data_IF_678694537221
#
_entry.id   IF_678694537221
#
_cell.length_a   1.000
_cell.length_b   1.000
_cell.length_c   1.000
_cell.angle_alpha   90.00
_cell.angle_beta   90.00
_cell.angle_gamma   90.00
#
_symmetry.space_group_name_H-M   'P 1'
#
loop_
_entity.id
_entity.type
_entity.pdbx_description
1 polymer ?
#
# COMPACT_ATOMS: atom_id res chain seq x y z
N UNK A 1 16.98 -23.95 9.76
CA UNK A 1 16.10 -23.31 10.19
C UNK A 1 15.27 -22.73 9.18
N UNK A 2 13.97 -22.98 9.20
CA UNK A 2 13.19 -22.65 8.21
C UNK A 2 13.00 -21.21 8.15
N UNK A 3 13.22 -21.22 6.57
CA UNK A 3 12.84 -19.71 6.03
C UNK A 3 11.21 -18.80 6.81
N UNK A 4 10.49 -19.78 7.48
CA UNK A 4 9.05 -18.99 8.06
C UNK A 4 9.74 -18.07 9.22
N UNK A 5 10.81 -18.65 10.00
CA UNK A 5 11.59 -17.51 11.24
C UNK A 5 12.17 -16.52 10.87
N UNK A 6 12.25 -16.49 9.69
CA UNK A 6 12.84 -15.18 9.61
C UNK A 6 12.07 -13.56 9.42
N UNK A 7 10.59 -14.10 9.67
CA UNK A 7 10.11 -12.60 9.53
C UNK A 7 9.42 -11.63 10.74
N UNK A 8 9.28 -10.28 10.68
CA UNK A 8 8.77 -9.79 12.04
C UNK A 8 7.75 -9.77 12.02
N UNK A 9 6.98 -10.31 12.65
CA UNK A 9 5.04 -10.51 13.09
C UNK A 9 4.86 -9.31 13.63
N UNK A 10 3.74 -8.57 13.30
CA UNK A 10 3.06 -7.50 13.57
C UNK A 10 1.80 -8.38 14.22
N UNK A 11 1.54 -9.36 15.18
CA UNK A 11 0.67 -9.93 15.39
C UNK A 11 -0.13 -9.16 15.77
N UNK A 12 -0.34 -8.01 16.77
CA UNK A 12 -0.97 -7.64 17.45
C UNK A 12 -1.53 -6.13 17.10
N UNK A 13 -1.21 -5.46 15.70
CA UNK A 13 -1.74 -4.65 15.36
C UNK A 13 -2.60 -5.34 13.89
N UNK A 14 -2.15 -6.88 13.35
CA UNK A 14 -3.05 -7.61 12.77
C UNK A 14 -4.51 -7.45 13.45
N UNK A 15 -4.28 -8.30 14.50
CA UNK A 15 -5.75 -8.39 15.27
C UNK A 15 -6.27 -7.23 15.71
N UNK A 16 -6.00 -6.23 15.84
CA UNK A 16 -6.53 -5.11 16.11
C UNK A 16 -7.52 -4.77 14.58
N UNK A 17 -6.80 -4.55 13.71
CA UNK A 17 -7.17 -4.26 12.44
C UNK A 17 -8.00 -5.41 11.96
N UNK A 18 -8.19 -6.83 11.60
CA UNK A 18 -9.03 -7.65 11.51
C UNK A 18 -10.13 -7.31 12.28
N UNK A 19 -10.02 -7.54 13.82
CA UNK A 19 -11.27 -6.90 14.56
C UNK A 19 -12.39 -5.90 14.45
N UNK A 20 -11.32 -4.41 13.66
CA UNK A 20 -12.32 -3.20 13.20
C UNK A 20 -13.07 -3.74 11.95
N UNK A 21 -12.44 -4.69 10.91
CA UNK A 21 -12.87 -4.71 9.69
C UNK A 21 -13.86 -6.11 10.07
N UNK A 22 -13.76 -6.93 10.95
CA UNK A 22 -15.15 -7.99 10.78
C UNK A 22 -15.74 -7.32 11.85
N UNK A 23 -15.93 -6.65 13.01
CA UNK A 23 -16.66 -6.28 14.12
C UNK A 23 -16.90 -4.67 14.29
N UNK A 24 -16.74 -3.80 13.25
CA UNK A 24 -16.80 -2.16 13.77
C UNK A 24 -17.78 -2.13 14.59
N UNK A 25 -17.25 -0.96 15.35
CA UNK A 25 -18.11 -0.42 16.60
C UNK A 25 -19.31 0.78 15.77
N UNK A 26 -20.18 0.77 16.23
CA UNK A 26 -21.22 1.68 15.67
C UNK A 26 -20.83 2.64 15.43
N UNK A 27 -19.50 3.63 15.83
CA UNK A 27 -18.76 4.63 15.15
C UNK A 27 -18.08 4.73 14.17
N UNK A 28 -17.57 3.34 13.53
CA UNK A 28 -16.92 3.11 12.88
C UNK A 28 -17.37 2.53 11.44
N UNK A 29 -18.67 2.19 11.41
CA UNK A 29 -19.77 1.92 10.19
C UNK A 29 -19.57 1.79 9.11
N UNK A 30 -18.52 2.94 8.71
CA UNK A 30 -17.91 3.10 7.26
C UNK A 30 -17.20 2.21 6.85
N UNK A 31 -16.32 1.40 7.96
CA UNK A 31 -15.98 -0.12 7.18
C UNK A 31 -16.61 -0.82 6.12
N UNK A 32 -17.68 -0.67 6.43
CA UNK A 32 -18.75 -1.67 5.46
C UNK A 32 -18.89 -1.10 4.00
N UNK A 33 -18.44 0.21 4.09
CA UNK A 33 -18.44 1.07 2.61
C UNK A 33 -16.89 0.74 1.74
N UNK A 34 -16.00 0.21 2.59
CA UNK A 34 -14.23 -0.39 2.35
C UNK A 34 -13.86 0.25 2.96
N UNK A 35 -12.39 -0.14 2.93
CA UNK A 35 -11.21 0.43 3.81
C UNK A 35 -9.62 0.35 2.61
N UNK A 36 -9.83 1.18 2.72
CA UNK A 36 -8.44 1.81 1.85
C UNK A 36 -6.80 1.79 3.09
N UNK A 37 -5.98 1.19 3.00
CA UNK A 37 -4.75 1.13 3.37
C UNK A 37 -3.86 1.66 2.45
N UNK A 38 -3.32 2.95 2.85
CA UNK A 38 -2.51 3.73 2.36
C UNK A 38 -1.19 4.08 2.71
N UNK A 39 0.00 3.60 1.87
CA UNK A 39 1.79 3.45 2.69
C UNK A 39 3.07 3.65 1.45
N UNK A 40 3.96 4.36 1.81
CA UNK A 40 4.83 4.28 1.09
C UNK A 40 5.38 2.89 0.58
N UNK A 41 6.07 3.26 -0.85
CA UNK A 41 6.41 1.70 -1.40
C UNK A 41 7.78 1.27 -0.21
N UNK A 42 7.71 -0.31 -0.06
CA UNK A 42 8.61 -1.09 0.39
C UNK A 42 8.91 -0.82 1.94
N UNK A 43 7.61 -0.61 2.42
CA UNK A 43 7.24 -0.67 3.70
C UNK A 43 7.38 -1.91 4.96
N UNK A 44 7.06 -3.18 3.82
CA UNK A 44 6.68 -3.86 4.06
C UNK A 44 4.51 -4.39 4.32
N UNK A 45 3.96 -3.68 3.75
CA UNK A 45 2.52 -3.55 3.54
C UNK A 45 2.26 -5.09 3.17
N UNK A 46 2.46 -5.53 1.93
CA UNK A 46 1.83 -6.48 1.24
C UNK A 46 2.64 -8.22 2.24
N UNK A 47 3.75 -8.01 2.94
CA UNK A 47 4.27 -8.61 3.81
C UNK A 47 3.54 -8.79 5.33
N UNK A 48 3.04 -7.69 5.83
CA UNK A 48 1.99 -7.76 6.52
C UNK A 48 0.52 -8.06 6.12
N UNK A 49 0.09 -7.46 4.99
CA UNK A 49 -1.35 -8.12 4.41
C UNK A 49 -1.02 -9.54 4.50
N UNK A 50 -0.34 -10.33 3.73
CA UNK A 50 -0.29 -12.12 3.65
C UNK A 50 0.34 -12.74 5.08
N UNK A 51 1.32 -12.46 5.88
CA UNK A 51 1.93 -13.13 6.81
C UNK A 51 1.02 -12.86 8.30
N UNK A 52 0.39 -11.75 8.59
CA UNK A 52 -0.07 -11.27 9.21
C UNK A 52 -1.47 -10.66 9.70
N UNK A 53 -2.27 -10.06 8.60
CA UNK A 53 -3.42 -9.59 8.66
C UNK A 53 -4.21 -10.71 8.04
N UNK A 54 -3.77 -11.36 6.52
CA UNK A 54 -5.04 -12.82 6.42
C UNK A 54 -5.01 -13.85 7.36
N UNK A 55 -3.80 -13.89 7.93
CA UNK A 55 -4.14 -15.19 9.28
C UNK A 55 -5.14 -14.73 10.22
N UNK A 56 -4.58 -13.40 10.51
CA UNK A 56 -5.60 -13.07 11.82
C UNK A 56 -7.25 -13.00 11.31
N UNK A 57 -7.10 -11.97 9.69
CA UNK A 57 -8.88 -12.38 9.46
C UNK A 57 -9.59 -14.00 9.81
N UNK A 58 -8.90 -14.53 8.87
CA UNK A 58 -9.27 -16.35 8.75
C UNK A 58 -9.00 -16.75 10.48
N UNK A 59 -8.31 -16.76 11.30
CA UNK A 59 -8.34 -16.72 13.04
C UNK A 59 -10.05 -16.92 13.06
N UNK A 60 -10.15 -14.99 12.63
CA UNK A 60 -11.69 -14.56 13.51
C UNK A 60 -12.82 -15.32 12.21
N UNK A 61 -12.80 -16.55 11.77
CA UNK A 61 -13.78 -17.15 10.87
C UNK A 61 -13.81 -16.39 9.14
N UNK A 62 -13.24 -15.59 9.02
CA UNK A 62 -13.30 -14.97 8.08
C UNK A 62 -12.59 -15.58 6.31
N UNK A 63 -13.71 -15.20 5.26
CA UNK A 63 -13.37 -15.91 4.33
C UNK A 63 -12.55 -14.91 3.48
N UNK A 64 -10.92 -15.15 3.38
CA UNK A 64 -9.89 -14.16 2.82
C UNK A 64 -9.46 -14.38 1.50
N UNK A 65 -9.94 -13.77 0.61
CA UNK A 65 -9.37 -13.65 -0.94
C UNK A 65 -8.68 -11.97 -1.27
N UNK A 66 -7.19 -13.11 -1.44
CA UNK A 66 -6.24 -11.88 -1.66
C UNK A 66 -5.67 -12.01 -2.96
N UNK A 67 -5.37 -10.40 -4.11
CA UNK A 67 -5.00 -10.28 -5.25
C UNK A 67 -3.96 -9.32 -4.86
N UNK A 68 -2.73 -9.35 -5.55
CA UNK A 68 -2.18 -8.81 -5.73
C UNK A 68 -1.88 -7.80 -7.88
N UNK A 69 -2.58 -6.88 -7.57
CA UNK A 69 -2.74 -6.33 -9.29
C UNK A 69 -1.19 -6.01 -10.12
N UNK A 70 -0.18 -6.07 -8.64
CA UNK A 70 1.21 -6.27 -9.84
C UNK A 70 1.95 -7.39 -10.39
N UNK A 71 0.84 -8.29 -9.13
CA UNK A 71 1.64 -9.85 -10.25
C UNK A 71 2.16 -10.80 -11.28
N UNK A 72 1.01 -10.01 -11.76
CA UNK A 72 1.31 -10.02 -13.60
C UNK A 72 0.77 -8.66 -14.42
N UNK A 73 1.79 -7.94 -14.80
CA UNK A 73 1.15 -6.71 -15.71
C UNK A 73 0.58 -7.11 -16.95
N UNK A 74 0.56 -8.60 -17.57
CA UNK A 74 0.45 -9.08 -18.68
C UNK A 74 -1.21 -8.77 -18.54
N UNK A 75 -1.77 -9.33 -17.32
CA UNK A 75 -3.21 -9.49 -17.37
C UNK A 75 -3.91 -8.12 -16.47
N UNK A 76 -5.08 -8.06 -16.99
CA UNK A 76 -6.30 -6.61 -16.34
C UNK A 76 -6.31 -7.09 -14.98
N UNK A 77 -6.70 -5.65 -14.82
CA UNK A 77 -6.87 -5.90 -12.76
C UNK A 77 -8.06 -6.52 -13.04
N UNK A 78 -9.28 -6.89 -13.81
CA UNK A 78 -9.93 -7.47 -13.81
C UNK A 78 -10.39 -8.86 -14.05
N UNK A 79 -9.23 -9.27 -14.91
CA UNK A 79 -8.30 -10.68 -14.84
C UNK A 79 -7.98 -11.37 -13.82
N UNK A 80 -7.34 -10.98 -12.68
CA UNK A 80 -6.37 -11.17 -11.81
C UNK A 80 -7.49 -10.95 -10.67
N UNK A 81 -8.52 -10.32 -10.45
CA UNK A 81 -9.46 -10.62 -9.55
C UNK A 81 -10.61 -11.51 -9.61
N UNK A 82 -11.08 -11.76 -11.07
CA UNK A 82 -11.75 -12.41 -11.46
C UNK A 82 -10.97 -13.98 -11.60
N UNK A 83 -10.10 -14.15 -11.74
CA UNK A 83 -9.04 -15.33 -11.17
C UNK A 83 -8.94 -16.08 -9.77
N UNK A 84 -8.53 -14.67 -8.91
CA UNK A 84 -8.35 -15.13 -7.66
C UNK A 84 -10.04 -15.65 -7.11
N UNK A 85 -10.74 -15.02 -7.39
CA UNK A 85 -12.27 -15.24 -6.86
C UNK A 85 -12.57 -16.59 -7.33
N UNK A 86 -12.75 -17.25 -8.74
CA UNK A 86 -12.63 -18.35 -9.57
C UNK A 86 -11.41 -19.45 -8.67
N UNK A 87 -10.71 -19.34 -8.00
CA UNK A 87 -9.34 -19.87 -7.45
C UNK A 87 -10.18 -20.23 -6.19
N UNK A 88 -10.66 -19.58 -5.57
CA UNK A 88 -10.98 -19.99 -3.87
C UNK A 88 -12.61 -20.20 -3.86
N UNK A 89 -13.18 -20.13 -5.59
CA UNK A 89 -14.70 -20.89 -5.32
C UNK A 89 -14.22 -22.40 -5.65
N UNK A 90 -13.25 -22.64 -6.52
CA UNK A 90 -12.75 -23.62 -6.92
C UNK A 90 -12.31 -24.78 -5.49
N UNK A 91 -11.52 -24.46 -4.72
CA UNK A 91 -11.06 -24.36 -3.42
C UNK A 91 -12.10 -24.85 -2.91
N UNK A 92 -12.99 -24.07 -2.16
CA UNK A 92 -14.32 -24.51 -1.83
C UNK A 92 -14.59 -25.41 -2.45
N UNK A 93 -15.24 -25.61 -3.31
CA UNK A 93 -15.84 -26.66 -3.86
C UNK A 93 -14.99 -28.56 -3.84
N UNK A 94 -13.89 -28.17 -3.85
CA UNK A 94 -12.47 -29.80 -3.69
C UNK A 94 -12.73 -29.84 -2.55
N UNK A 95 -13.27 -31.07 -1.86
CA UNK A 95 -12.79 -31.67 -0.90
C UNK A 95 -11.86 -32.05 -0.39
N UNK A 96 -11.55 -31.24 1.17
CA UNK A 96 -9.86 -31.98 1.59
C UNK A 96 -8.99 -30.89 1.27
N UNK A 97 -9.69 -29.16 0.72
CA UNK A 97 -8.67 -28.76 0.19
C UNK A 97 -8.16 -27.71 1.13
N UNK A 98 -7.26 -27.19 1.20
CA UNK A 98 -6.17 -26.63 2.33
C UNK A 98 -7.09 -24.97 2.90
N UNK A 99 -8.30 -24.74 1.95
CA UNK A 99 -8.69 -23.83 2.53
C UNK A 99 -9.95 -24.29 3.70
N UNK A 100 -10.71 -25.49 2.95
CA UNK A 100 -11.78 -25.95 3.96
C UNK A 100 -10.92 -26.49 5.25
N UNK A 101 -9.81 -26.99 5.02
CA UNK A 101 -9.02 -27.35 6.46
C UNK A 101 -8.72 -25.96 7.22
N UNK A 102 -8.96 -25.44 7.00
CA UNK A 102 -8.26 -23.86 7.49
C UNK A 102 -9.61 -23.17 8.34
N UNK A 103 -10.52 -24.07 7.69
CA UNK A 103 -11.98 -23.54 7.93
C UNK A 103 -12.50 -24.43 9.02
N UNK A 104 -11.80 -24.28 10.06
CA UNK A 104 -12.53 -25.40 11.48
C UNK A 104 -14.11 -25.57 11.75
N UNK A 105 -14.72 -24.55 11.82
CA UNK A 105 -15.55 -23.56 12.56
C UNK A 105 -16.90 -24.02 11.28
N UNK A 106 -16.99 -24.18 10.22
CA UNK A 106 -17.94 -24.70 9.14
C UNK A 106 -18.47 -25.25 9.42
N UNK A 107 -19.96 -25.69 9.69
CA UNK A 107 -20.78 -27.20 9.36
C UNK A 107 -20.64 -27.57 7.86
N UNK A 108 -19.33 -27.19 7.63
CA UNK A 108 -19.37 -27.86 6.21
C UNK A 108 -19.09 -29.22 6.03
N UNK A 109 -20.49 -29.46 5.09
CA UNK A 109 -20.35 -31.51 5.24
C UNK A 109 -19.03 -31.87 4.42
N UNK A 110 -18.39 -32.96 4.68
CA UNK A 110 -16.97 -33.74 4.13
C UNK A 110 -17.84 -33.27 2.43
N UNK A 111 -18.29 -33.14 1.92
CA UNK A 111 -18.73 -32.74 0.61
C UNK A 111 -18.29 -31.60 -0.32
N UNK A 112 -17.83 -30.55 0.29
CA UNK A 112 -17.34 -29.38 -0.13
C UNK A 112 -18.81 -28.57 -0.83
N UNK A 113 -18.27 -27.32 -1.30
CA UNK A 113 -19.85 -26.39 -1.59
C UNK A 113 -20.13 -26.50 -3.22
N UNK A 114 -21.32 -26.70 -3.08
CA UNK A 114 -21.63 -26.50 -4.70
C UNK A 114 -22.42 -25.05 -4.69
N UNK A 115 -22.11 -24.61 -6.10
CA UNK A 115 -22.38 -23.10 -6.55
C UNK A 115 -23.64 -23.15 -7.64
N UNK A 116 -24.34 -22.91 -7.68
CA UNK A 116 -25.63 -22.52 -8.73
C UNK A 116 -25.53 -22.05 -9.98
N UNK A 117 -24.19 -21.85 -10.28
CA UNK A 117 -23.43 -21.31 -11.30
C UNK A 117 -22.09 -22.06 -12.11
N UNK A 118 -21.89 -21.80 -13.39
CA UNK A 118 -20.37 -22.56 -13.49
C UNK A 118 -19.44 -21.57 -13.00
N UNK A 119 -18.13 -22.38 -12.79
CA UNK A 119 -17.02 -21.34 -12.43
C UNK A 119 -16.45 -20.31 -13.41
N UNK A 120 -16.61 -21.00 -15.01
CA UNK A 120 -16.21 -20.52 -16.09
C UNK A 120 -17.25 -19.19 -16.79
N UNK A 121 -18.20 -19.33 -15.92
CA UNK A 121 -19.12 -17.77 -16.65
C UNK A 121 -19.06 -16.89 -16.17
N UNK A 122 -18.28 -17.09 -14.62
CA UNK A 122 -17.43 -15.97 -13.81
C UNK A 122 -17.18 -14.81 -14.80
N UNK A 123 -18.28 -13.64 -14.59
CA UNK A 123 -17.40 -12.16 -15.35
C UNK A 123 -17.47 -12.44 -16.70
N UNK A 124 -18.10 -13.43 -17.60
CA UNK A 124 -18.53 -13.45 -18.73
C UNK A 124 -19.47 -12.19 -19.44
N UNK A 125 -20.18 -11.64 -20.39
CA UNK A 125 -20.73 -10.78 -20.67
C UNK A 125 -22.21 -11.42 -20.58
N UNK A 126 -22.43 -13.01 -20.38
CA UNK A 126 -23.97 -13.95 -20.09
C UNK A 126 -23.32 -14.33 -19.40
N UNK A 127 -22.82 -14.16 -18.60
CA UNK A 127 -22.32 -14.76 -17.21
C UNK A 127 -22.78 -14.88 -15.82
N UNK A 128 -22.38 -15.62 -14.79
CA UNK A 128 -22.53 -14.77 -13.51
C UNK A 128 -21.64 -13.74 -13.31
N UNK A 129 -22.04 -12.44 -12.55
CA UNK A 129 -21.26 -11.48 -12.29
C UNK A 129 -21.02 -11.29 -10.76
N UNK A 130 -19.89 -10.89 -10.52
CA UNK A 130 -18.93 -10.64 -9.02
C UNK A 130 -20.12 -10.41 -8.50
N UNK A 131 -21.09 -9.44 -7.96
CA UNK A 131 -22.47 -9.36 -6.74
C UNK A 131 -23.33 -10.50 -7.03
N UNK A 132 -23.26 -11.33 -7.62
CA UNK A 132 -24.07 -12.90 -8.05
C UNK A 132 -22.82 -13.59 -7.09
N UNK A 133 -21.92 -14.03 -7.60
CA UNK A 133 -20.94 -14.96 -6.50
C UNK A 133 -20.13 -14.59 -5.36
N UNK A 134 -20.26 -13.27 -4.81
CA UNK A 134 -20.05 -12.82 -3.46
C UNK A 134 -21.40 -12.80 -2.79
N UNK A 135 -22.90 -12.85 -3.68
CA UNK A 135 -23.85 -12.93 -2.23
C UNK A 135 -24.02 -14.96 -2.21
N UNK A 136 -24.53 -15.48 -3.02
CA UNK A 136 -23.99 -16.71 -2.98
C UNK A 136 -22.90 -17.39 -2.17
N UNK A 137 -21.80 -16.98 -2.16
CA UNK A 137 -20.22 -17.35 -1.64
C UNK A 137 -20.91 -16.86 -0.19
N UNK A 138 -21.43 -15.76 0.38
CA UNK A 138 -21.78 -15.59 1.48
C UNK A 138 -23.11 -16.15 2.37
N UNK A 139 -24.06 -16.20 1.54
CA UNK A 139 -25.18 -16.92 1.52
C UNK A 139 -24.70 -18.63 2.11
N UNK A 140 -24.06 -18.91 1.12
CA UNK A 140 -23.41 -20.16 1.38
C UNK A 140 -22.69 -20.81 2.69
N UNK A 141 -21.66 -19.75 2.69
CA UNK A 141 -20.74 -19.87 3.78
C UNK A 141 -20.90 -19.31 5.00
N UNK A 142 -21.61 -18.61 5.32
CA UNK A 142 -22.46 -17.72 6.00
C UNK A 142 -21.50 -17.66 7.18
N UNK A 143 -20.34 -16.46 6.29
CA UNK A 143 -18.99 -16.42 7.47
C UNK A 143 -18.83 -14.38 6.52
N UNK A 144 -18.27 -13.70 6.90
CA UNK A 144 -17.62 -12.50 6.37
C UNK A 144 -17.27 -12.92 5.39
N UNK A 145 -16.93 -12.47 4.01
CA UNK A 145 -16.21 -12.67 2.83
C UNK A 145 -14.62 -11.05 2.55
N UNK A 146 -13.72 -11.22 2.85
CA UNK A 146 -13.01 -9.97 2.74
C UNK A 146 -12.03 -10.12 1.61
N UNK A 147 -12.38 -9.49 0.63
CA UNK A 147 -11.83 -9.18 -0.78
C UNK A 147 -10.23 -8.11 -0.31
N UNK A 148 -9.15 -8.41 -0.29
CA UNK A 148 -8.09 -7.80 0.10
C UNK A 148 -7.10 -7.54 -1.73
N UNK A 149 -7.40 -6.43 -2.16
CA UNK A 149 -6.91 -5.98 -3.32
C UNK A 149 -5.30 -5.08 -3.23
N UNK A 150 -4.47 -5.73 -3.22
CA UNK A 150 -3.28 -4.98 -2.91
C UNK A 150 -2.82 -4.30 -4.33
N UNK A 151 -2.10 -2.78 -4.18
CA UNK A 151 -2.17 -2.31 -5.33
C UNK A 151 -2.93 -1.90 -5.78
N UNK A 152 -4.51 -1.42 -5.61
CA UNK A 152 -5.66 -1.15 -5.79
C UNK A 152 -5.64 0.16 -6.94
N UNK A 153 -4.25 0.55 -6.97
CA UNK A 153 -4.62 2.04 -7.81
C UNK A 153 -4.05 1.64 -9.48
N UNK A 154 -3.43 0.38 -9.27
CA UNK A 154 -3.33 0.33 -10.73
C UNK A 154 -4.54 -0.21 -11.58
N UNK A 155 -6.05 -0.38 -11.00
CA UNK A 155 -7.12 -0.34 -11.69
C UNK A 155 -7.69 0.64 -12.09
N UNK A 156 -7.31 1.63 -11.39
CA UNK A 156 -7.72 3.66 -12.39
C UNK A 156 -7.06 3.83 -13.66
N UNK A 157 -6.22 3.05 -14.14
CA UNK A 157 -5.30 3.08 -14.96
C UNK A 157 -5.82 2.72 -16.61
N UNK A 158 -7.24 2.20 -16.33
CA UNK A 158 -7.89 1.56 -17.48
C UNK A 158 -9.37 1.73 -17.26
N UNK A 159 -9.73 1.28 -18.62
CA UNK A 159 -11.63 1.31 -18.94
C UNK A 159 -11.70 -0.03 -17.74
N UNK A 160 -11.55 -0.70 -18.13
CA UNK A 160 -11.48 -2.43 -17.43
C UNK A 160 -11.40 -2.86 -15.52
N UNK A 161 -9.97 -2.25 -15.64
CA UNK A 161 -10.58 -1.66 -13.88
C UNK A 161 -11.34 -0.88 -13.18
N UNK A 162 -11.50 0.25 -13.64
CA UNK A 162 -12.46 1.65 -13.16
C UNK A 162 -14.19 0.43 -13.54
N UNK A 163 -14.46 -0.46 -14.55
CA UNK A 163 -15.46 -1.43 -14.89
C UNK A 163 -15.33 -2.33 -13.74
N UNK A 164 -14.11 -2.63 -12.89
CA UNK A 164 -13.87 -3.79 -12.34
C UNK A 164 -14.56 -3.08 -10.52
N UNK A 165 -13.77 -2.07 -10.59
CA UNK A 165 -14.19 -1.21 -9.32
C UNK A 165 -15.74 -1.39 -9.39
N UNK A 166 -16.42 -0.89 -9.95
CA UNK A 166 -17.84 -0.54 -9.98
C UNK A 166 -18.53 -1.85 -9.39
N UNK A 167 -17.95 -2.71 -10.50
CA UNK A 167 -18.56 -3.85 -10.26
C UNK A 167 -18.54 -4.90 -8.40
N UNK A 168 -17.35 -4.44 -7.95
CA UNK A 168 -16.96 -4.88 -6.89
C UNK A 168 -17.98 -3.73 -6.05
N UNK A 169 -17.76 -2.74 -6.33
CA UNK A 169 -18.91 -1.67 -5.98
C UNK A 169 -20.47 -2.39 -5.45
N UNK A 170 -20.98 -2.83 -6.68
CA UNK A 170 -22.15 -3.75 -6.51
C UNK A 170 -22.19 -5.03 -5.95
N UNK A 171 -20.86 -5.64 -6.09
CA UNK A 171 -21.33 -6.99 -5.10
C UNK A 171 -20.88 -6.59 -3.77
N UNK A 172 -20.27 -5.41 -3.33
CA UNK A 172 -21.05 -5.35 -1.91
C UNK A 172 -21.84 -4.52 -1.40
N UNK A 173 -22.78 -3.91 -2.18
CA UNK A 173 -24.08 -3.33 -2.11
C UNK A 173 -25.03 -4.37 -1.96
N UNK A 174 -24.47 -5.65 -2.67
CA UNK A 174 -25.50 -6.79 -3.28
C UNK A 174 -25.46 -7.73 -2.10
N UNK A 175 -24.87 -8.00 -1.30
CA UNK A 175 -24.56 -8.29 -0.11
C UNK A 175 -24.88 -8.05 0.90
N UNK A 176 -24.53 -6.79 1.25
CA UNK A 176 -24.53 -5.38 2.83
C UNK A 176 -25.97 -5.29 3.30
N UNK A 177 -26.29 -5.11 1.84
CA UNK A 177 -27.68 -4.46 2.02
C UNK A 177 -29.20 -5.51 2.32
N UNK A 178 -29.06 -6.37 2.27
CA UNK A 178 -29.61 -7.56 2.70
C UNK A 178 -30.08 -7.48 3.74
N UNK A 179 -31.08 -7.46 4.53
CA UNK A 179 -31.85 -7.74 6.15
C UNK A 179 -30.95 -9.59 6.36
N UNK A 180 -30.98 -9.34 7.74
CA UNK A 180 -30.07 -10.43 8.34
C UNK A 180 -29.10 -11.48 6.97
N UNK A 181 -28.76 -10.92 6.29
CA UNK A 181 -27.34 -11.47 6.18
C UNK A 181 -26.74 -12.36 6.95
N UNK A 182 -25.98 -13.63 6.66
CA UNK A 182 -25.47 -14.35 7.71
C UNK A 182 -24.04 -13.71 7.51
N UNK A 183 -23.83 -12.82 6.82
CA UNK A 183 -22.30 -12.27 6.72
C UNK A 183 -22.24 -11.26 5.99
N UNK A 184 -20.66 -10.35 6.05
CA UNK A 184 -20.87 -9.04 4.83
C UNK A 184 -19.69 -9.61 3.72
N UNK A 185 -19.70 -8.76 3.20
CA UNK A 185 -18.70 -8.43 1.70
C UNK A 185 -17.56 -7.37 2.21
N UNK A 186 -16.88 -7.55 2.58
CA UNK A 186 -15.41 -6.47 2.83
C UNK A 186 -14.37 -5.95 1.59
N UNK A 187 -14.29 -5.23 1.40
CA UNK A 187 -13.44 -4.82 0.62
C UNK A 187 -12.32 -3.89 1.49
N UNK A 188 -11.02 -4.56 1.24
CA UNK A 188 -9.69 -3.82 1.81
C UNK A 188 -8.93 -3.49 0.08
N UNK A 189 -8.75 -2.37 0.00
CA UNK A 189 -7.74 -1.88 -1.15
C UNK A 189 -6.57 -1.32 -0.54
N UNK A 190 -5.34 -1.96 -0.65
CA UNK A 190 -4.19 -1.72 -0.50
C UNK A 190 -3.11 -0.76 -1.55
N UNK A 191 -2.33 0.30 -1.15
CA UNK A 191 -1.99 1.32 -2.24
C UNK A 191 -0.52 2.14 -1.82
N UNK A 192 0.39 2.45 -2.71
CA UNK A 192 1.23 3.36 -2.56
C UNK A 192 0.75 4.78 -3.00
N UNK A 193 0.12 4.90 -3.50
CA UNK A 193 -0.66 6.28 -4.20
C UNK A 193 -1.31 7.10 -3.49
N UNK A 194 -1.16 7.72 -2.39
CA UNK A 194 -1.86 8.10 -1.31
C UNK A 194 -2.91 8.95 -2.21
N UNK A 195 -1.93 9.92 -2.92
CA UNK A 195 -3.67 10.63 -3.46
C UNK A 195 -5.06 9.96 -4.39
N UNK A 196 -4.34 8.91 -4.77
CA UNK A 196 -4.94 8.16 -5.78
C UNK A 196 -6.33 7.02 -4.98
N UNK A 197 -5.29 6.68 -3.95
CA UNK A 197 -6.21 6.34 -2.60
C UNK A 197 -7.34 6.75 -1.89
N UNK A 198 -7.21 8.39 -1.56
CA UNK A 198 -7.77 8.96 -0.90
C UNK A 198 -8.92 9.65 -2.08
N UNK A 199 -8.92 9.54 -3.28
CA UNK A 199 -9.68 9.81 -4.55
C UNK A 199 -10.38 8.81 -4.69
N UNK A 200 -10.02 7.56 -4.42
CA UNK A 200 -10.81 6.37 -4.43
C UNK A 200 -12.82 6.42 -3.46
N UNK A 201 -12.03 6.77 -2.16
CA UNK A 201 -12.74 6.66 -1.20
C UNK A 201 -13.59 8.54 -0.79
N UNK A 202 -13.08 9.32 -1.82
CA UNK A 202 -13.44 10.73 -1.65
C UNK A 202 -14.32 11.56 -2.62
N UNK A 203 -13.59 11.36 -3.62
CA UNK A 203 -14.40 11.93 -5.23
C UNK A 203 -15.99 11.51 -5.21
N UNK A 204 -17.19 12.28 -5.78
CA UNK A 204 -18.39 11.91 -5.86
C UNK A 204 -18.68 10.65 -6.87
N UNK A 205 -17.31 10.75 -7.81
CA UNK A 205 -17.65 9.75 -8.98
C UNK A 205 -17.47 8.61 -8.58
N UNK A 206 -16.68 8.01 -7.64
CA UNK A 206 -15.87 7.34 -7.23
C UNK A 206 -16.88 5.92 -6.33
N UNK A 207 -16.86 4.31 -7.21
CA UNK A 207 -17.43 3.80 -6.53
C UNK A 207 -17.61 3.47 -4.82
N UNK A 208 -16.16 3.86 -4.49
CA UNK A 208 -16.15 3.77 -3.28
C UNK A 208 -15.99 4.49 -2.15
N UNK A 209 -17.04 5.76 -2.67
CA UNK A 209 -17.24 7.36 -1.97
C UNK A 209 -18.04 6.84 -0.51
N UNK A 210 -17.06 7.67 0.04
CA UNK A 210 -17.54 6.89 1.84
C UNK A 210 -16.19 5.72 2.53
N UNK A 211 -15.85 5.48 1.97
CA UNK A 211 -15.01 4.15 2.46
C UNK A 211 -13.77 4.72 3.23
N UNK A 212 -13.15 4.16 4.37
CA UNK A 212 -12.72 4.51 5.45
C UNK A 212 -11.10 4.72 4.99
N UNK A 213 -10.31 5.87 4.95
CA UNK A 213 -9.06 5.97 4.14
C UNK A 213 -7.91 5.80 5.77
N UNK A 214 -6.78 4.78 5.55
CA UNK A 214 -6.06 4.73 6.87
C UNK A 214 -4.85 4.52 6.41
N UNK A 215 -3.68 4.87 6.92
CA UNK A 215 -2.36 5.40 6.30
C UNK A 215 -1.74 3.57 7.26
N UNK A 216 -1.02 3.06 6.54
CA UNK A 216 -0.17 1.97 7.02
C UNK A 216 1.16 2.10 8.13
N UNK A 217 0.85 1.93 9.33
CA UNK A 217 1.98 2.08 10.15
C UNK A 217 3.45 1.36 10.03
N UNK A 218 4.10 2.46 9.80
CA UNK A 218 5.38 1.70 9.38
C UNK A 218 5.89 1.07 10.39
N UNK A 219 7.37 0.62 10.30
CA UNK A 219 7.78 -0.43 11.29
C UNK A 219 8.95 0.28 12.31
N UNK A 220 8.83 0.41 13.47
CA UNK A 220 9.36 0.87 14.27
C UNK A 220 10.34 0.62 14.74
N UNK A 221 11.07 0.59 15.86
CA UNK A 221 12.30 0.67 16.87
C UNK A 221 12.30 -0.94 16.87
N UNK A 222 11.38 -1.78 17.54
CA UNK A 222 11.11 -2.76 17.98
C UNK A 222 11.65 -3.87 16.62
N UNK A 223 11.10 -3.61 15.66
CA UNK A 223 11.62 -4.06 14.43
C UNK A 223 13.23 -4.18 14.15
N UNK A 224 13.79 -2.88 14.26
CA UNK A 224 15.20 -2.73 14.01
C UNK A 224 16.20 -3.75 14.98
N UNK A 225 15.30 -3.52 16.54
CA UNK A 225 15.98 -4.68 17.66
C UNK A 225 15.96 -6.35 17.14
N UNK A 226 14.93 -6.42 16.75
CA UNK A 226 14.87 -7.83 16.37
C UNK A 226 15.44 -8.53 14.92
N UNK A 227 15.51 -7.67 14.11
CA UNK A 227 16.69 -7.73 12.84
C UNK A 227 18.05 -7.43 13.37
N UNK A 228 18.46 -7.04 14.52
CA UNK A 228 19.93 -6.68 15.14
C UNK A 228 19.94 -8.17 15.95
N UNK A 229 19.06 -8.22 16.59
CA UNK A 229 19.12 -9.44 17.43
C UNK A 229 19.09 -10.83 16.86
N UNK A 230 18.32 -11.07 15.34
CA UNK A 230 18.72 -12.32 14.56
C UNK A 230 19.91 -12.48 14.24
N UNK A 231 20.51 -11.11 13.15
CA UNK A 231 21.76 -11.31 12.85
C UNK A 231 22.97 -11.54 14.17
N UNK A 232 22.57 -10.86 15.06
CA UNK A 232 23.98 -10.99 16.18
C UNK A 232 24.20 -12.50 16.77
N UNK A 233 23.11 -13.63 16.33
CA UNK A 233 23.55 -14.84 15.93
C UNK A 233 24.69 -15.67 15.26
N UNK A 234 24.89 -14.84 14.61
CA UNK A 234 26.14 -14.92 13.59
C UNK A 234 27.48 -14.75 14.20
N UNK A 235 28.04 -15.40 14.38
CA UNK A 235 29.78 -15.40 14.55
C UNK A 235 30.61 -14.10 13.91
N UNK A 236 31.06 -13.01 14.45
CA UNK A 236 31.97 -12.79 13.79
C UNK A 236 31.41 -11.05 12.86
N UNK A 237 29.98 -11.15 13.45
CA UNK A 237 29.67 -9.59 12.85
C UNK A 237 29.25 -8.70 13.60
N UNK A 238 29.83 -7.74 12.93
CA UNK A 238 29.72 -6.25 13.43
C UNK A 238 28.51 -5.67 13.27
N UNK A 239 27.81 -5.08 14.30
CA UNK A 239 26.53 -4.22 14.54
C UNK A 239 26.21 -2.99 15.48
N UNK A 240 25.80 -2.02 14.81
CA UNK A 240 25.80 -0.82 15.33
C UNK A 240 24.81 -0.97 16.55
N UNK A 241 24.72 0.02 17.56
CA UNK A 241 23.68 0.24 18.66
C UNK A 241 22.79 0.27 18.02
N UNK A 242 21.25 0.11 18.62
CA UNK A 242 20.28 -0.15 18.22
C UNK A 242 19.39 1.75 17.65
N UNK A 243 19.99 2.55 18.84
CA UNK A 243 19.83 3.86 18.33
C UNK A 243 20.61 4.10 17.43
N UNK A 244 21.82 3.94 16.98
CA UNK A 244 22.21 4.48 15.66
C UNK A 244 21.64 3.38 14.61
N UNK A 245 21.09 2.18 14.55
CA UNK A 245 20.75 1.40 13.74
C UNK A 245 19.00 2.06 13.25
N UNK A 246 18.60 2.67 14.85
CA UNK A 246 16.85 3.04 14.26
C UNK A 246 17.12 4.07 13.55
N UNK A 247 18.31 5.28 14.04
CA UNK A 247 18.28 6.49 13.35
C UNK A 247 18.58 6.18 11.76
N UNK A 248 19.73 5.41 11.10
CA UNK A 248 19.55 4.84 10.03
C UNK A 248 18.33 4.68 9.35
N UNK A 249 17.58 3.94 10.19
CA UNK A 249 16.28 3.12 9.43
C UNK A 249 15.36 4.28 9.50
N UNK A 250 14.88 5.08 10.16
CA UNK A 250 14.40 6.37 9.58
C UNK A 250 15.15 7.27 8.60
N UNK A 251 16.43 7.58 8.83
CA UNK A 251 17.08 8.03 7.49
C UNK A 251 16.69 7.40 6.48
N UNK A 252 16.58 6.11 6.14
CA UNK A 252 15.92 5.52 4.85
C UNK A 252 14.74 5.18 4.97
N UNK A 253 13.97 6.01 5.65
CA UNK A 253 12.48 5.71 5.17
C UNK A 253 11.74 4.86 5.67
N UNK A 254 12.01 4.46 6.56
CA UNK A 254 11.49 3.11 7.51
C UNK A 254 10.91 1.67 6.34
N UNK A 255 12.35 1.49 5.72
CA UNK A 255 12.62 0.50 4.60
C UNK A 255 13.58 -0.70 5.15
N UNK A 256 12.49 -2.14 5.15
CA UNK A 256 13.64 -3.68 5.61
C UNK A 256 15.01 -3.18 4.95
N UNK A 257 14.41 -3.63 3.44
CA UNK A 257 15.49 -3.77 2.55
C UNK A 257 16.74 -3.04 2.81
N UNK A 258 16.56 -1.58 3.14
CA UNK A 258 17.58 -0.51 2.93
C UNK A 258 18.23 -1.12 4.38
N UNK A 259 17.33 -1.07 5.51
CA UNK A 259 18.19 -1.89 6.96
C UNK A 259 19.12 -3.00 6.54
N UNK A 260 18.69 -3.51 5.86
CA UNK A 260 19.70 -5.11 5.58
C UNK A 260 20.70 -4.29 4.64
N UNK A 261 20.44 -4.28 3.86
CA UNK A 261 21.44 -3.69 3.07
C UNK A 261 22.62 -2.90 3.55
N UNK A 262 22.42 -2.17 4.36
CA UNK A 262 23.10 -1.53 5.21
C UNK A 262 24.28 -2.23 6.36
N UNK A 263 23.57 -3.09 6.71
CA UNK A 263 24.23 -3.88 7.83
C UNK A 263 24.55 -5.22 6.90
N UNK A 264 24.87 -5.80 5.93
CA UNK A 264 25.71 -6.26 5.31
C UNK A 264 26.68 -5.12 4.60
N UNK A 265 26.74 -3.81 3.92
CA UNK A 265 28.01 -2.95 3.67
C UNK A 265 28.78 -2.96 5.16
N UNK A 266 28.06 -2.71 5.93
CA UNK A 266 28.79 -2.10 7.45
C UNK A 266 29.77 -3.58 7.64
N UNK A 267 29.60 -5.31 7.51
CA UNK A 267 30.50 -6.05 7.25
C UNK A 267 31.45 -6.25 6.34
N UNK A 268 30.86 -5.61 5.29
CA UNK A 268 32.16 -5.97 4.05
C UNK A 268 33.15 -4.75 3.96
N UNK A 269 32.57 -3.40 4.82
CA UNK A 269 33.65 -1.97 5.28
C UNK A 269 34.31 -2.64 6.60
N UNK A 270 33.61 -2.88 7.39
CA UNK A 270 34.55 -3.58 8.81
C UNK A 270 35.79 -4.20 8.27
N UNK A 271 35.69 -5.66 7.49
CA UNK A 271 37.08 -6.16 7.06
C UNK A 271 37.80 -5.63 6.69
N UNK A 272 38.02 -4.33 6.60
CA UNK A 272 39.33 -3.37 5.84
C UNK A 272 39.53 -1.99 7.21
N UNK A 273 38.85 -1.77 8.06
CA UNK A 273 38.51 -0.19 8.87
C UNK A 273 38.19 -0.75 10.24
N UNK A 274 39.57 -0.03 11.02
CA UNK A 274 39.37 0.58 12.55
C UNK A 274 38.06 1.20 13.23
N UNK A 275 37.64 1.65 12.42
CA UNK A 275 36.44 2.52 12.56
C UNK A 275 35.09 1.32 13.25
N UNK A 276 34.81 2.20 14.25
CA UNK A 276 33.50 1.69 15.27
C UNK A 276 32.33 1.40 14.21
N UNK A 277 31.12 0.42 14.24
CA UNK A 277 29.87 0.25 13.49
C UNK A 277 29.23 1.77 13.53
N UNK A 278 29.29 2.12 14.99
CA UNK A 278 28.05 3.18 15.30
C UNK A 278 29.01 4.73 14.63
N UNK A 279 29.94 5.05 14.23
CA UNK A 279 30.34 5.45 13.26
C UNK A 279 30.35 5.51 11.70
N UNK A 280 30.96 3.90 11.21
CA UNK A 280 30.73 3.69 10.20
C UNK A 280 29.24 3.83 9.82
N UNK A 281 28.17 3.11 10.46
CA UNK A 281 27.15 2.97 9.96
C UNK A 281 25.84 4.34 9.61
N UNK A 282 26.27 5.76 10.09
CA UNK A 282 24.93 6.30 9.55
C UNK A 282 26.03 6.78 8.86
N UNK A 283 27.49 6.58 7.89
CA UNK A 283 28.05 7.35 6.63
C UNK A 283 26.97 6.37 5.33
N UNK A 284 26.72 4.74 5.71
CA UNK A 284 26.34 4.08 4.93
C UNK A 284 25.07 4.31 4.69
N UNK A 285 24.39 4.85 5.69
CA UNK A 285 23.01 4.53 5.54
C UNK A 285 22.33 6.07 4.80
N UNK A 286 23.17 7.34 5.38
CA UNK A 286 22.87 8.54 4.27
C UNK A 286 23.46 8.31 2.97
N UNK A 287 24.33 7.07 2.35
CA UNK A 287 24.81 7.11 1.14
C UNK A 287 23.57 6.69 0.21
N UNK A 288 23.37 5.02 1.07
CA UNK A 288 21.92 4.77 0.64
C UNK A 288 20.95 5.16 0.30
N UNK A 289 20.55 6.24 1.20
CA UNK A 289 19.14 6.97 1.51
C UNK A 289 19.44 7.83 0.52
N UNK A 290 20.74 8.40 0.13
CA UNK A 290 21.20 9.46 -1.58
C UNK A 290 20.85 8.86 -2.66
N UNK A 291 21.23 7.62 -2.87
CA UNK A 291 21.00 6.63 -3.97
C UNK A 291 19.77 6.47 -4.15
N UNK A 292 19.28 5.46 -2.89
CA UNK A 292 17.67 5.48 -3.04
C UNK A 292 16.73 6.44 -3.61
N UNK A 293 17.46 8.27 -3.58
CA UNK A 293 16.13 9.02 -3.72
C UNK A 293 16.50 9.49 -5.34
N UNK A 294 17.63 8.80 -5.44
CA UNK A 294 18.10 10.06 -6.85
C UNK A 294 17.21 8.85 -7.99
N UNK A 295 16.33 8.18 -7.65
CA UNK A 295 15.72 7.50 -9.14
C UNK A 295 14.75 8.44 -8.91
N UNK A 296 13.52 9.05 -7.69
CA UNK A 296 12.65 9.82 -7.76
C UNK A 296 13.05 10.91 -8.49
N UNK A 297 14.30 11.57 -7.94
CA UNK A 297 14.87 12.46 -7.93
C UNK A 297 14.86 13.02 -9.49
N UNK A 298 15.44 11.58 -10.26
CA UNK A 298 15.62 11.86 -11.86
C UNK A 298 14.13 12.04 -12.39
N UNK A 299 13.28 11.28 -11.82
CA UNK A 299 12.05 11.46 -12.29
C UNK A 299 11.85 12.98 -12.44
N UNK A 300 12.35 13.76 -11.38
CA UNK A 300 11.78 15.13 -11.37
C UNK A 300 11.96 15.69 -12.77
N UNK A 301 13.62 15.60 -13.03
CA UNK A 301 14.18 16.27 -13.90
C UNK A 301 13.65 16.05 -14.99
N UNK A 302 13.08 14.73 -15.48
CA UNK A 302 11.88 14.82 -16.85
C UNK A 302 10.97 15.59 -16.86
N UNK A 303 10.25 16.20 -16.02
CA UNK A 303 9.63 17.44 -16.06
C UNK A 303 9.61 18.64 -16.24
N UNK A 304 11.49 18.98 -16.72
CA UNK A 304 11.75 20.55 -16.99
C UNK A 304 11.99 21.13 -16.26
N UNK A 305 12.51 22.68 -16.07
CA UNK A 305 12.42 23.42 -15.31
C UNK A 305 11.60 23.97 -14.77
N UNK A 306 10.14 24.03 -15.09
CA UNK A 306 9.09 24.15 -14.24
C UNK A 306 8.54 23.43 -13.42
N UNK A 307 8.36 22.00 -14.04
CA UNK A 307 8.47 21.20 -13.10
C UNK A 307 8.95 21.12 -11.78
N UNK A 308 10.56 20.98 -11.73
CA UNK A 308 11.43 21.27 -10.58
C UNK A 308 11.11 22.30 -9.64
N UNK A 309 10.47 23.75 -10.61
CA UNK A 309 10.16 24.87 -9.92
C UNK A 309 8.78 24.55 -9.17
N UNK A 310 8.08 23.85 -9.61
CA UNK A 310 7.00 23.45 -8.88
C UNK A 310 7.13 22.67 -7.65
N UNK A 311 7.91 21.23 -8.13
CA UNK A 311 8.54 20.24 -6.99
C UNK A 311 9.14 21.77 -6.10
N UNK A 312 10.45 21.95 -6.16
CA UNK A 312 10.83 22.81 -5.40
C UNK A 312 9.77 23.37 -3.79
N UNK A 313 9.01 24.49 -4.70
CA UNK A 313 7.99 25.16 -3.81
C UNK A 313 7.22 24.30 -3.03
N UNK A 314 6.92 23.13 -3.40
CA UNK A 314 6.08 22.33 -2.60
C UNK A 314 7.12 21.49 -1.29
N UNK A 315 8.36 21.00 -1.90
CA UNK A 315 9.38 20.29 -1.09
C UNK A 315 9.61 21.37 0.13
N UNK A 316 10.00 22.66 -0.27
CA UNK A 316 10.47 23.66 0.71
C UNK A 316 9.53 24.18 1.59
N UNK A 317 8.08 24.13 1.42
CA UNK A 317 6.84 24.18 2.44
C UNK A 317 6.68 23.46 3.56
N UNK A 318 5.60 23.67 4.19
CA UNK A 318 5.40 22.73 5.02
C UNK A 318 5.34 21.23 4.70
N UNK A 319 5.13 20.33 6.19
CA UNK A 319 5.28 18.84 5.79
C UNK A 319 3.65 18.56 5.44
N UNK A 320 2.83 19.27 5.94
CA UNK A 320 1.50 18.99 5.93
C UNK A 320 0.74 19.77 4.84
N UNK A 321 1.39 20.22 3.76
CA UNK A 321 1.49 20.76 2.31
C UNK A 321 1.37 22.45 2.03
N UNK A 322 1.39 22.63 1.11
CA UNK A 322 1.70 23.85 0.30
C UNK A 322 0.21 24.16 -0.67
N UNK A 323 -0.63 25.12 0.02
CA UNK A 323 -1.53 26.31 -1.23
C UNK A 323 -0.93 27.08 -1.78
N UNK A 324 -1.62 27.36 -2.83
CA UNK A 324 -1.84 28.49 -4.13
C UNK A 324 -0.15 28.27 -4.54
N UNK A 325 -0.40 27.39 -5.46
CA UNK A 325 0.80 26.70 -6.98
C UNK A 325 -0.22 27.53 -8.00
N UNK A 326 -1.24 28.29 -8.29
CA UNK A 326 -1.23 29.20 -8.95
C UNK A 326 -1.37 30.60 -9.01
N UNK A 327 -1.28 31.07 -7.63
CA UNK A 327 -1.52 32.00 -7.26
C UNK A 327 -0.28 32.80 -8.30
N UNK A 328 -0.61 33.98 -7.79
CA UNK A 328 0.31 35.34 -9.24
C UNK A 328 1.86 35.38 -8.63
N UNK A 329 2.06 35.36 -7.28
CA UNK A 329 3.43 35.12 -6.35
C UNK A 329 3.93 33.89 -7.15
N UNK A 330 3.40 32.60 -7.32
CA UNK A 330 3.79 31.64 -7.32
C UNK A 330 4.40 31.41 -9.03
N UNK A 331 3.35 31.86 -9.74
CA UNK A 331 3.07 32.11 -11.24
C UNK A 331 4.86 33.35 -11.42
N UNK A 332 4.77 34.09 -10.63
CA UNK A 332 6.26 34.81 -10.55
C UNK A 332 7.31 34.31 -10.26
N UNK A 333 7.44 33.53 -9.47
CA UNK A 333 8.56 32.92 -8.73
C UNK A 333 8.84 31.76 -9.79
N UNK A 334 7.90 31.27 -10.17
CA UNK A 334 8.04 30.09 -11.84
C UNK A 334 8.58 30.49 -12.73
N UNK A 335 8.25 32.28 -13.83
CA UNK A 335 8.55 32.61 -14.57
C UNK A 335 10.26 33.23 -14.46
N UNK A 336 10.71 33.67 -13.70
CA UNK A 336 12.20 33.92 -12.52
C UNK A 336 12.85 33.14 -12.70
N UNK A 337 12.53 31.57 -12.36
CA UNK A 337 13.44 30.32 -12.41
C UNK A 337 13.50 30.19 -13.98
N UNK A 338 12.47 29.92 -14.47
CA UNK A 338 12.10 29.50 -15.53
C UNK A 338 12.77 30.45 -17.27
N UNK A 339 12.97 31.94 -17.23
CA UNK A 339 13.08 32.98 -17.85
C UNK A 339 11.67 32.66 -19.11
N UNK A 340 10.83 32.82 -18.72
CA UNK A 340 9.62 32.55 -19.32
C UNK A 340 8.02 32.61 -18.68
N UNK A 341 7.27 33.61 -19.28
CA UNK A 341 6.39 34.12 -18.52
C UNK A 341 4.98 32.29 -18.20
N UNK A 342 4.64 32.16 -17.26
CA UNK A 342 4.08 31.21 -16.87
C UNK A 342 2.83 31.27 -16.41
N UNK A 343 1.93 29.94 -17.32
CA UNK A 343 0.48 30.45 -16.90
C UNK A 343 -0.17 29.40 -16.37
N UNK A 344 -1.65 29.55 -15.40
CA UNK A 344 -1.70 28.40 -14.54
C UNK A 344 -2.05 27.04 -14.85
N UNK A 345 -2.51 27.07 -16.44
CA UNK A 345 -2.81 25.60 -16.66
C UNK A 345 -1.69 24.68 -17.50
N UNK A 346 -0.65 25.53 -17.28
CA UNK A 346 0.93 24.63 -17.65
C UNK A 346 1.27 24.60 -16.65
N UNK A 347 0.96 25.14 -15.23
CA UNK A 347 1.24 24.47 -13.76
C UNK A 347 0.39 23.62 -13.30
N UNK A 348 -0.83 23.31 -13.70
CA UNK A 348 -2.05 22.50 -13.71
C UNK A 348 -1.80 21.36 -13.79
N UNK A 349 -1.31 21.41 -15.52
CA UNK A 349 -0.88 19.86 -16.65
C UNK A 349 0.09 19.17 -15.63
N UNK A 350 1.25 20.01 -15.10
CA UNK A 350 2.54 19.73 -14.49
C UNK A 350 2.36 18.74 -12.98
N UNK A 351 1.38 19.34 -12.25
CA UNK A 351 1.41 18.93 -11.18
C UNK A 351 -0.09 17.64 -11.13
N UNK A 352 -0.65 17.35 -12.11
CA UNK A 352 -1.64 16.78 -12.63
C UNK A 352 -0.73 15.43 -12.92
N UNK A 353 0.26 15.66 -13.76
CA UNK A 353 0.96 14.54 -14.28
C UNK A 353 2.12 14.13 -12.95
N UNK A 354 2.97 15.23 -12.57
CA UNK A 354 3.52 14.74 -10.95
C UNK A 354 2.87 14.26 -10.09
N UNK A 355 1.55 14.21 -10.20
CA UNK A 355 0.45 13.27 -9.34
C UNK A 355 0.44 11.95 -9.79
N UNK A 356 0.24 11.81 -11.01
CA UNK A 356 -0.24 10.52 -12.05
C UNK A 356 1.43 9.94 -11.81
N UNK A 357 2.73 10.39 -11.87
CA UNK A 357 3.97 9.78 -11.67
C UNK A 357 4.22 9.41 -9.88
N UNK A 358 3.33 10.08 -8.67
CA UNK A 358 3.75 9.61 -7.12
C UNK A 358 4.85 10.42 -6.84
N UNK A 359 5.03 11.68 -6.98
CA UNK A 359 6.39 12.48 -7.04
C UNK A 359 5.29 13.82 -6.29
N UNK A 360 4.59 14.15 -6.21
CA UNK A 360 3.54 14.99 -5.24
C UNK A 360 2.01 14.56 -5.09
N UNK A 361 1.88 14.77 -4.08
CA UNK A 361 0.27 14.21 -3.68
C UNK A 361 -0.52 15.29 -3.45
N UNK A 362 -1.87 14.87 -3.45
CA UNK A 362 -2.82 15.96 -3.10
C UNK A 362 -3.60 16.01 -1.64
N UNK A 363 -3.82 16.21 -0.32
CA UNK A 363 -4.20 15.70 0.42
C UNK A 363 -5.64 16.17 1.16
N UNK A 364 -5.81 17.61 0.23
CA UNK A 364 -6.82 18.48 0.37
C UNK A 364 -7.08 19.15 -1.08
N UNK A 365 -8.00 19.97 -1.20
CA UNK A 365 -8.91 20.73 -2.28
C UNK A 365 -7.36 21.94 -2.06
N UNK A 366 -6.65 22.12 -3.56
CA UNK A 366 -5.89 23.10 -3.39
C UNK A 366 -4.43 23.21 -2.49
N UNK A 367 -4.32 21.72 -1.86
CA UNK A 367 -3.15 21.99 -1.05
C UNK A 367 -2.27 20.52 -1.69
N UNK A 368 -1.13 20.61 -1.34
CA UNK A 368 0.06 19.80 -2.22
C UNK A 368 1.41 19.70 -1.30
N UNK A 369 1.44 18.44 -1.40
CA UNK A 369 2.92 17.44 -1.01
C UNK A 369 3.40 16.85 -1.88
N UNK A 370 5.05 16.56 -0.98
CA UNK A 370 5.46 15.17 -1.91
C UNK A 370 5.08 13.76 -1.11
N UNK A 371 4.93 13.30 -2.62
CA UNK A 371 4.09 11.99 -1.89
C UNK A 371 4.86 11.02 -1.25
N UNK A 372 6.04 11.15 -1.06
CA UNK A 372 6.72 10.22 0.10
C UNK A 372 8.17 11.33 0.35
N UNK A 373 7.79 11.36 2.14
CA UNK A 373 8.58 12.63 3.02
C UNK A 373 10.09 11.83 3.29
N UNK A 374 10.73 10.57 2.75
CA UNK A 374 11.50 10.51 2.49
C UNK A 374 12.39 11.44 1.22
N UNK A 375 12.00 10.98 -0.15
CA UNK A 375 12.38 12.12 -0.96
C UNK A 375 12.27 13.47 -0.66
N UNK A 376 10.95 13.81 -0.31
CA UNK A 376 11.10 15.27 0.41
C UNK A 376 12.68 15.69 1.35
N UNK A 377 12.48 14.64 2.15
CA UNK A 377 14.16 14.61 3.34
C UNK A 377 15.78 15.15 2.19
N UNK A 378 15.43 14.28 1.59
CA UNK A 378 16.93 14.23 0.79
C UNK A 378 17.03 15.11 -0.25
N UNK A 379 15.92 15.34 -0.63
CA UNK A 379 15.97 16.38 -1.61
C UNK A 379 16.36 18.12 -0.88
N UNK A 380 15.51 18.33 0.35
CA UNK A 380 15.97 19.56 1.32
C UNK A 380 17.73 19.37 2.02
N UNK A 381 17.52 17.93 2.00
CA UNK A 381 19.41 17.89 2.73
C UNK A 381 20.49 18.42 1.14
N UNK A 382 19.88 18.21 0.30
CA UNK A 382 20.92 18.18 -0.70
C UNK A 382 21.19 19.41 -1.44
N UNK A 383 19.80 20.20 -1.04
CA UNK A 383 19.61 21.68 -1.87
C UNK A 383 20.22 22.95 -0.65
N UNK A 384 20.25 22.00 0.47
CA UNK A 384 20.39 22.89 1.46
C UNK A 384 22.32 23.03 1.94
N UNK A 385 23.42 22.22 1.16
CA UNK A 385 24.44 21.96 0.64
C UNK A 385 24.96 22.49 -0.72
N UNK A 386 24.07 22.91 -1.49
CA UNK A 386 23.93 23.60 -2.68
C UNK A 386 24.10 24.83 -2.33
N UNK A 387 23.38 25.81 -1.47
CA UNK A 387 23.05 27.18 -0.72
C UNK A 387 24.60 27.35 0.11
N UNK A 388 25.27 26.01 0.57
CA UNK A 388 26.68 27.14 1.23
C UNK A 388 27.57 27.04 -0.16
#
# INVERSE_FOLDING_TARGET
MNTSDQIFHRKTYAEQMAQQLLQPSPLHMNVRSGVFLSGIRRVGKTTFLRRDLVPALEALGALVIYVDLWADRSKSPAALVLEAVRNTLLQLQTPGSGLLQRFKGLNLGAAGFSFGFQLDSLGTTSGTTLAQAFAELVAKAQVNVVLIVDEVQQALGSEDGNSLLHALKAARDAVNSQPGTPGHFLFLGTGSHKSLITDMATRRAQPFTGALTTAYQVLEQDFVQWQLDAIATTPGVVLPSVAVAWAGFQLMGHRPEELLKALVQLQTGSASSSTPADQAFPIICATLASVAADVELRAIEEFGELGQAIFARIAEGSESGVSGLFGEEALAAYAERTGSQVLPPQVQNLADRMISANLIARPGHGVYTVADPFVRKVWLDRHKLLKL
#
